data_IF_355013154375
#
_entry.id   IF_355013154375
#
_cell.length_a   1.000
_cell.length_b   1.000
_cell.length_c   1.000
_cell.angle_alpha   90.00
_cell.angle_beta   90.00
_cell.angle_gamma   90.00
#
_symmetry.space_group_name_H-M   'P 1'
#
loop_
_entity.id
_entity.type
_entity.pdbx_description
1 polymer ?
#
# COMPACT_ATOMS: atom_id res chain seq x y z
N UNK A 1 7.56 46.98 3.95
CA UNK A 1 8.42 46.74 2.69
C UNK A 1 10.33 46.45 2.97
N UNK A 2 10.73 47.86 3.87
CA UNK A 2 11.83 48.26 3.35
C UNK A 2 12.51 47.05 4.89
N UNK A 3 11.72 46.01 5.46
CA UNK A 3 12.70 45.12 6.63
C UNK A 3 12.90 44.04 5.47
N UNK A 4 11.81 43.52 4.31
CA UNK A 4 12.45 42.50 3.65
C UNK A 4 13.27 42.41 3.22
N UNK A 5 13.26 43.75 2.08
CA UNK A 5 14.19 44.34 1.50
C UNK A 5 15.74 43.92 2.13
N UNK A 6 16.27 44.41 3.43
CA UNK A 6 17.29 44.48 4.18
C UNK A 6 17.66 42.80 4.45
N UNK A 7 16.73 42.21 4.83
CA UNK A 7 16.92 40.94 5.41
C UNK A 7 17.64 40.15 4.01
N UNK A 8 16.83 40.72 2.76
CA UNK A 8 17.30 39.44 1.72
C UNK A 8 19.16 40.08 1.39
N UNK A 9 19.09 41.48 1.74
CA UNK A 9 20.20 41.97 1.19
C UNK A 9 21.75 41.59 1.89
N UNK A 10 21.33 40.83 3.47
CA UNK A 10 22.04 40.35 3.88
C UNK A 10 22.57 39.14 3.65
N UNK A 11 21.18 38.07 3.41
CA UNK A 11 21.86 37.00 2.70
C UNK A 11 22.65 36.66 1.87
N UNK A 12 23.08 37.72 0.66
CA UNK A 12 23.46 38.21 -0.85
C UNK A 12 24.68 38.17 -0.17
N UNK A 13 25.14 38.66 1.20
CA UNK A 13 26.64 39.35 1.58
C UNK A 13 27.59 38.01 1.93
N UNK A 14 26.76 36.85 1.91
CA UNK A 14 27.44 35.38 2.32
C UNK A 14 27.22 34.52 1.61
N UNK A 15 27.20 34.76 0.22
CA UNK A 15 26.34 33.68 -0.79
C UNK A 15 26.53 32.58 -0.81
N UNK A 16 28.19 31.88 -0.70
CA UNK A 16 29.13 30.42 -0.71
C UNK A 16 28.20 30.06 0.24
N UNK A 17 28.30 30.87 1.44
CA UNK A 17 28.09 29.92 3.06
C UNK A 17 26.39 29.74 2.79
N UNK A 18 25.69 30.77 2.21
CA UNK A 18 23.85 30.58 2.35
C UNK A 18 23.90 29.47 1.39
N UNK A 19 24.21 29.31 -0.06
CA UNK A 19 24.25 28.59 -0.84
C UNK A 19 24.42 27.62 -0.30
N UNK A 20 25.93 26.40 0.39
CA UNK A 20 26.23 25.42 0.57
C UNK A 20 25.06 24.63 1.80
N UNK A 21 24.55 26.08 2.63
CA UNK A 21 23.68 25.36 3.54
C UNK A 21 22.25 25.15 3.41
N UNK A 22 21.77 25.72 2.25
CA UNK A 22 20.25 25.82 1.44
C UNK A 22 20.35 24.06 1.03
N UNK A 23 21.01 24.31 0.35
CA UNK A 23 21.72 23.22 -0.78
C UNK A 23 21.26 21.75 0.33
N UNK A 24 22.58 21.61 1.02
CA UNK A 24 22.35 21.05 2.10
C UNK A 24 21.01 20.45 2.84
N UNK A 25 20.53 21.69 3.36
CA UNK A 25 19.06 21.27 3.89
C UNK A 25 18.09 21.16 2.89
N UNK A 26 17.78 21.48 1.97
CA UNK A 26 17.00 20.96 0.77
C UNK A 26 17.07 19.27 0.79
N UNK A 27 18.87 18.87 0.23
CA UNK A 27 18.82 17.31 0.12
C UNK A 27 18.50 16.75 1.25
N UNK A 28 18.79 17.79 2.37
CA UNK A 28 18.18 16.51 3.48
C UNK A 28 17.11 16.32 4.38
N UNK A 29 16.31 17.30 3.54
CA UNK A 29 14.79 17.52 3.64
C UNK A 29 14.12 16.55 2.52
N UNK A 30 14.68 16.73 1.34
CA UNK A 30 14.43 16.03 0.33
C UNK A 30 14.51 14.30 0.16
N UNK A 31 15.78 14.07 0.98
CA UNK A 31 16.33 12.21 0.99
C UNK A 31 14.80 12.17 2.22
N UNK A 32 14.64 12.54 3.42
CA UNK A 32 13.73 12.40 4.23
C UNK A 32 11.85 12.33 4.09
N UNK A 33 12.05 13.17 3.09
CA UNK A 33 10.18 13.42 2.39
C UNK A 33 10.29 11.64 1.40
N UNK A 34 11.15 11.44 0.72
CA UNK A 34 11.66 10.00 -0.12
C UNK A 34 11.46 9.44 1.05
N UNK A 35 12.07 8.90 1.71
CA UNK A 35 12.11 7.66 2.98
C UNK A 35 10.33 7.80 3.53
N UNK A 36 10.44 8.83 4.13
CA UNK A 36 8.91 8.80 4.65
C UNK A 36 7.54 8.66 3.98
N UNK A 37 7.60 8.79 2.34
CA UNK A 37 6.46 8.62 1.72
C UNK A 37 6.93 7.04 1.19
N UNK A 38 8.23 6.26 1.23
CA UNK A 38 8.32 4.75 0.66
C UNK A 38 7.77 4.83 1.95
N UNK A 39 7.90 4.66 3.46
CA UNK A 39 7.13 4.20 4.96
C UNK A 39 5.64 4.04 4.66
N UNK A 40 5.15 5.21 4.39
CA UNK A 40 4.31 5.14 4.41
C UNK A 40 3.12 4.73 3.31
N UNK A 41 3.78 4.37 2.40
CA UNK A 41 3.33 3.77 1.29
C UNK A 41 3.07 2.43 1.74
N UNK A 42 4.13 1.39 2.35
CA UNK A 42 4.22 0.59 2.93
C UNK A 42 3.62 -0.08 3.91
N UNK A 43 2.63 0.94 4.69
CA UNK A 43 1.66 1.06 6.04
C UNK A 43 0.79 1.04 5.31
N UNK A 44 0.51 1.68 4.54
CA UNK A 44 -0.78 1.99 3.90
C UNK A 44 -1.10 0.59 2.61
N UNK A 45 -0.97 -0.07 2.86
CA UNK A 45 -0.67 -1.47 1.42
C UNK A 45 -2.51 -2.04 2.15
N UNK A 46 -3.16 -1.94 0.46
CA UNK A 46 -4.87 -2.20 0.81
C UNK A 46 -5.75 -1.26 1.25
N UNK A 47 -5.32 0.04 1.89
CA UNK A 47 -6.39 0.99 2.28
C UNK A 47 -7.19 1.64 1.37
N UNK A 48 -6.55 1.20 0.15
CA UNK A 48 -7.75 1.92 -0.72
C UNK A 48 -9.07 1.13 -0.67
N UNK A 49 -9.15 -0.37 -0.33
CA UNK A 49 -10.55 -1.23 0.25
C UNK A 49 -11.36 -0.12 1.66
N UNK A 50 -12.42 0.35 1.08
CA UNK A 50 -13.51 0.74 2.14
C UNK A 50 -13.23 0.18 3.42
N UNK A 51 -14.00 -0.95 3.42
CA UNK A 51 -14.05 -2.61 4.47
C UNK A 51 -12.73 -2.89 4.74
N UNK A 52 -11.45 -2.70 4.75
CA UNK A 52 -10.25 -3.12 4.84
C UNK A 52 -10.29 -3.89 6.37
N UNK A 53 -10.88 -3.22 7.34
CA UNK A 53 -10.70 -3.19 8.75
C UNK A 53 -12.05 -4.85 9.02
N UNK A 54 -12.92 -5.03 7.72
CA UNK A 54 -13.60 -6.09 7.86
C UNK A 54 -13.36 -7.54 6.71
N UNK A 55 -12.16 -7.10 6.17
CA UNK A 55 -11.77 -7.93 5.24
C UNK A 55 -10.53 -9.11 5.49
N UNK A 56 -11.15 -10.47 5.48
CA UNK A 56 -10.48 -11.55 6.16
C UNK A 56 -9.84 -12.45 5.12
N UNK A 57 -8.87 -12.71 5.18
CA UNK A 57 -8.24 -13.94 4.34
C UNK A 57 -8.72 -15.10 5.02
N UNK A 58 -9.11 -16.42 4.39
CA UNK A 58 -8.62 -18.05 5.32
C UNK A 58 -7.50 -18.32 5.37
N UNK A 59 -6.87 -19.05 6.39
CA UNK A 59 -5.64 -19.58 6.48
C UNK A 59 -6.21 -21.00 6.81
N UNK A 60 -5.59 -22.07 7.17
CA UNK A 60 -5.49 -23.26 7.62
C UNK A 60 -4.35 -23.54 8.50
N UNK A 61 -4.55 -23.92 9.83
CA UNK A 61 -3.65 -24.31 10.78
C UNK A 61 -2.79 -26.09 10.54
N UNK A 62 -2.25 -26.59 10.32
CA UNK A 62 -1.56 -28.19 10.00
C UNK A 62 -1.46 -28.57 11.40
N UNK A 63 -1.71 -29.88 11.46
CA UNK A 63 -1.13 -30.57 12.62
C UNK A 63 0.40 -30.25 13.27
N UNK A 64 1.23 -29.95 12.33
CA UNK A 64 2.23 -29.73 12.21
C UNK A 64 2.86 -28.49 12.65
N UNK A 65 1.97 -27.22 12.66
CA UNK A 65 1.77 -26.03 12.98
C UNK A 65 2.02 -25.05 12.38
N UNK A 66 2.17 -25.31 10.89
CA UNK A 66 2.27 -24.68 9.46
C UNK A 66 0.89 -24.05 9.34
N UNK A 67 0.93 -22.33 9.06
CA UNK A 67 -0.22 -21.65 8.75
C UNK A 67 -0.20 -21.32 7.52
N UNK A 68 -0.86 -21.77 6.78
CA UNK A 68 -1.09 -21.27 5.21
C UNK A 68 -2.28 -20.75 4.84
N UNK A 69 -2.08 -20.01 3.58
CA UNK A 69 -3.12 -19.35 3.18
C UNK A 69 -4.23 -20.53 2.06
N UNK A 70 -5.20 -20.33 2.68
CA UNK A 70 -6.13 -21.73 1.70
C UNK A 70 -7.89 -21.10 1.71
N UNK A 71 -7.97 -21.66 -0.09
CA UNK A 71 -9.60 -21.60 -0.23
C UNK A 71 -10.40 -22.17 0.58
N UNK A 72 -11.88 -21.96 0.08
CA UNK A 72 -12.50 -22.68 0.81
C UNK A 72 -13.30 -24.03 -0.10
N UNK A 73 -12.57 -24.82 -0.89
CA UNK A 73 -12.76 -25.69 -1.77
C UNK A 73 -12.59 -27.03 -2.11
N UNK A 74 -12.50 -27.71 -0.84
CA UNK A 74 -12.52 -28.94 -0.70
C UNK A 74 -14.30 -29.55 -0.48
N UNK A 75 -14.78 -29.42 -1.68
CA UNK A 75 -16.10 -29.10 -1.67
C UNK A 75 -16.56 -30.70 -2.29
N UNK A 76 -16.07 -31.39 -2.57
CA UNK A 76 -16.00 -32.96 -2.54
C UNK A 76 -16.22 -33.86 -1.34
N UNK A 77 -15.26 -33.37 -0.31
CA UNK A 77 -15.43 -34.11 0.81
C UNK A 77 -15.97 -34.37 1.78
N UNK A 78 -17.39 -35.09 2.11
CA UNK A 78 -18.26 -35.14 3.17
C UNK A 78 -18.15 -34.41 4.55
N UNK A 79 -16.52 -34.34 4.80
CA UNK A 79 -16.22 -34.28 5.89
C UNK A 79 -16.24 -32.76 6.49
N UNK A 80 -15.95 -31.64 4.81
CA UNK A 80 -15.85 -30.14 4.82
C UNK A 80 -16.73 -29.86 5.36
N UNK A 81 -16.80 -29.06 6.36
CA UNK A 81 -17.52 -27.98 6.82
C UNK A 81 -16.92 -26.72 6.62
N UNK A 82 -17.73 -25.82 5.29
CA UNK A 82 -17.30 -24.64 5.20
C UNK A 82 -17.42 -23.13 5.99
N UNK A 83 -16.61 -22.70 6.09
CA UNK A 83 -16.26 -21.40 7.31
C UNK A 83 -17.52 -20.51 6.56
N UNK A 84 -17.41 -20.49 5.73
CA UNK A 84 -17.98 -19.36 4.97
C UNK A 84 -19.42 -19.08 4.80
N UNK A 85 -20.21 -20.77 4.68
CA UNK A 85 -21.44 -20.58 5.33
C UNK A 85 -21.97 -19.96 6.59
N UNK A 86 -21.28 -19.51 7.68
CA UNK A 86 -21.40 -18.89 8.75
C UNK A 86 -22.23 -17.05 8.59
N UNK A 87 -23.03 -17.29 9.12
CA UNK A 87 -24.15 -16.12 8.92
C UNK A 87 -23.08 -14.87 9.05
N UNK A 88 -22.47 -15.03 10.28
CA UNK A 88 -21.71 -13.79 10.69
C UNK A 88 -20.76 -13.06 8.97
N UNK A 89 -20.58 -13.80 7.96
CA UNK A 89 -20.53 -13.89 7.17
C UNK A 89 -21.30 -13.38 5.80
N UNK A 90 -20.56 -11.89 5.65
CA UNK A 90 -21.90 -10.66 4.71
C UNK A 90 -21.35 -11.53 3.40
N UNK A 91 -20.27 -11.99 2.72
CA UNK A 91 -19.96 -11.82 1.24
C UNK A 91 -18.63 -12.46 1.16
N UNK A 92 -18.35 -13.87 0.51
CA UNK A 92 -16.89 -13.88 0.11
C UNK A 92 -16.32 -14.11 -1.12
N UNK A 93 -15.30 -14.22 -1.68
CA UNK A 93 -15.08 -14.11 -3.13
C UNK A 93 -13.62 -15.27 -2.72
N UNK A 94 -13.92 -15.76 -3.63
CA UNK A 94 -12.69 -16.97 -3.80
C UNK A 94 -12.07 -16.50 -5.29
N UNK A 95 -10.42 -16.82 -5.04
CA UNK A 95 -9.28 -16.35 -5.91
C UNK A 95 -8.40 -17.71 -6.33
N UNK A 96 -7.56 -17.81 -7.29
CA UNK A 96 -6.63 -17.96 -7.78
C UNK A 96 -6.03 -17.05 -8.52
N UNK A 97 -4.76 -16.90 -8.30
CA UNK A 97 -3.28 -16.26 -9.42
C UNK A 97 -2.91 -17.07 -9.89
N UNK A 98 -2.20 -16.54 -10.66
CA UNK A 98 -1.28 -17.45 -11.77
C UNK A 98 -0.31 -16.18 -12.23
N UNK A 99 0.92 -16.50 -11.33
CA UNK A 99 1.99 -15.41 -11.61
C UNK A 99 2.72 -16.30 -13.34
N UNK A 100 3.06 -15.36 -13.85
CA UNK A 100 3.98 -15.34 -15.25
C UNK A 100 3.41 -16.64 -16.16
N UNK A 101 2.04 -16.37 -16.10
CA UNK A 101 0.97 -17.22 -17.22
C UNK A 101 1.03 -16.29 -18.46
N UNK A 102 0.64 -16.98 -19.60
CA UNK A 102 0.47 -16.21 -21.40
C UNK A 102 -1.28 -16.53 -21.41
N UNK A 103 -1.00 -15.39 -22.30
CA UNK A 103 -2.18 -14.89 -23.45
C UNK A 103 -1.83 -15.29 -24.31
N UNK A 104 -2.73 -15.58 -25.38
CA UNK A 104 -2.40 -15.63 -27.03
C UNK A 104 -3.38 -14.61 -27.35
N UNK A 105 -2.79 -13.53 -28.09
CA UNK A 105 -3.19 -12.47 -29.16
C UNK A 105 -2.32 -12.53 -30.25
N UNK A 106 -2.86 -12.35 -31.73
CA UNK A 106 -2.42 -12.97 -32.89
C UNK A 106 -1.55 -13.68 -33.17
N UNK A 107 -1.61 -14.69 -32.71
CA UNK A 107 -0.46 -15.83 -32.51
C UNK A 107 0.54 -15.16 -31.97
N UNK A 108 0.89 -14.26 -31.25
CA UNK A 108 2.07 -14.49 -30.51
C UNK A 108 1.68 -14.47 -28.74
N UNK A 109 2.51 -14.89 -27.95
CA UNK A 109 2.13 -15.27 -26.45
C UNK A 109 2.87 -14.29 -25.77
N UNK A 110 2.16 -13.50 -24.70
CA UNK A 110 2.29 -12.48 -23.62
C UNK A 110 2.45 -12.87 -22.67
N UNK A 111 3.31 -12.43 -21.86
CA UNK A 111 3.13 -13.43 -20.19
C UNK A 111 2.54 -11.80 -19.58
N UNK A 112 1.50 -12.15 -18.65
CA UNK A 112 0.50 -11.64 -18.02
C UNK A 112 0.44 -12.01 -16.01
N UNK A 113 0.56 -12.02 -15.58
CA UNK A 113 -0.70 -12.59 -14.26
C UNK A 113 -1.92 -12.43 -13.95
N UNK A 114 -2.83 -13.35 -14.42
CA UNK A 114 -4.02 -13.60 -14.56
C UNK A 114 -4.26 -14.14 -12.72
N UNK A 115 -5.57 -13.63 -12.62
CA UNK A 115 -6.57 -13.68 -11.17
C UNK A 115 -7.81 -14.09 -11.68
N UNK A 116 -7.70 -15.41 -11.36
CA UNK A 116 -9.12 -16.20 -11.52
C UNK A 116 -9.76 -15.95 -10.56
N UNK A 117 -11.24 -15.46 -10.60
CA UNK A 117 -12.32 -14.83 -9.57
C UNK A 117 -13.30 -14.88 -9.78
N UNK A 118 -14.32 -14.91 -8.53
CA UNK A 118 -15.73 -14.80 -9.06
C UNK A 118 -16.32 -13.57 -9.31
N UNK A 119 -17.65 -13.64 -9.24
CA UNK A 119 -18.03 -12.30 -9.23
C UNK A 119 -18.36 -10.90 -8.35
N UNK A 120 -17.77 -11.58 -6.87
CA UNK A 120 -18.23 -11.12 -6.11
C UNK A 120 -16.77 -9.82 -5.09
N UNK A 121 -15.52 -10.40 -5.97
CA UNK A 121 -14.30 -9.94 -5.92
C UNK A 121 -14.12 -8.77 -5.92
N UNK A 122 -14.36 -8.10 -7.16
CA UNK A 122 -13.98 -6.43 -6.98
C UNK A 122 -15.46 -5.60 -6.54
N UNK A 123 -16.30 -6.26 -5.65
CA UNK A 123 -17.06 -5.94 -4.71
C UNK A 123 -16.77 -5.75 -3.29
N UNK A 124 -15.58 -7.12 -2.75
CA UNK A 124 -15.01 -6.90 -1.67
C UNK A 124 -13.84 -5.82 -1.91
N UNK A 125 -12.67 -6.02 -2.88
CA UNK A 125 -11.67 -5.56 -2.94
C UNK A 125 -12.39 -4.20 -4.39
N UNK A 126 -12.16 -3.16 -3.58
CA UNK A 126 -12.48 -1.96 -4.08
C UNK A 126 -11.55 -1.08 -5.24
N UNK A 127 -11.15 -2.00 -6.18
CA UNK A 127 -10.40 -1.42 -7.49
C UNK A 127 -10.98 -0.39 -8.20
N UNK A 128 -10.69 0.77 -8.26
CA UNK A 128 -10.75 1.56 -9.26
C UNK A 128 -11.60 1.04 -10.63
N UNK A 129 -12.27 1.02 -11.58
CA UNK A 129 -12.92 0.83 -12.57
C UNK A 129 -13.07 2.30 -13.70
N UNK A 130 -12.56 1.89 -14.94
CA UNK A 130 -12.44 3.37 -15.24
C UNK A 130 -13.55 3.17 -16.52
N UNK A 131 -13.37 1.72 -17.29
CA UNK A 131 -14.89 1.38 -17.80
C UNK A 131 -15.11 -0.09 -18.39
N UNK A 132 -16.35 -0.02 -18.37
CA UNK A 132 -16.76 -1.48 -18.90
C UNK A 132 -17.72 -2.06 -17.58
N UNK A 133 -17.16 -3.44 -17.28
CA UNK A 133 -18.25 -3.77 -16.46
C UNK A 133 -17.37 -4.00 -15.04
N UNK A 134 -17.80 -3.65 -13.46
CA UNK A 134 -17.16 -3.88 -12.55
C UNK A 134 -17.69 -5.36 -11.71
N UNK A 135 -18.37 -6.52 -12.54
CA UNK A 135 -18.80 -7.69 -11.81
C UNK A 135 -18.60 -8.60 -13.12
N UNK A 136 -17.92 -10.00 -12.78
CA UNK A 136 -17.67 -10.90 -13.96
C UNK A 136 -19.29 -11.37 -14.39
N UNK A 137 -19.71 -11.84 -15.59
CA UNK A 137 -21.12 -11.73 -15.35
C UNK A 137 -20.98 -13.12 -16.12
N UNK A 138 -20.26 -13.26 -17.22
CA UNK A 138 -20.26 -14.68 -18.23
C UNK A 138 -19.05 -15.06 -17.78
N UNK A 139 -19.12 -15.97 -18.35
CA UNK A 139 -17.66 -16.84 -18.35
C UNK A 139 -16.48 -17.13 -19.19
N UNK A 140 -17.10 -15.84 -20.29
CA UNK A 140 -16.24 -15.39 -21.25
C UNK A 140 -15.80 -13.64 -21.32
N UNK A 141 -16.13 -13.26 -20.06
CA UNK A 141 -15.64 -11.97 -19.74
C UNK A 141 -14.34 -11.80 -19.28
N UNK A 142 -13.37 -10.70 -19.25
CA UNK A 142 -11.62 -10.29 -18.85
C UNK A 142 -11.96 -9.18 -18.64
N UNK A 143 -11.33 -8.52 -17.40
CA UNK A 143 -11.02 -7.38 -16.86
C UNK A 143 -9.49 -7.18 -17.13
N UNK A 144 -9.33 -6.04 -17.19
CA UNK A 144 -7.59 -5.77 -18.04
C UNK A 144 -7.30 -4.70 -16.67
N UNK A 145 -6.10 -4.92 -16.55
CA UNK A 145 -5.46 -3.51 -15.81
C UNK A 145 -5.43 -2.35 -17.23
N UNK A 146 -5.62 -1.08 -16.77
CA UNK A 146 -5.09 -0.02 -17.32
C UNK A 146 -3.22 -0.26 -18.17
N UNK A 147 -2.68 -0.50 -16.84
CA UNK A 147 -1.25 -0.47 -17.47
C UNK A 147 -0.70 -1.67 -18.40
N UNK A 148 -1.74 -2.72 -18.19
CA UNK A 148 -1.28 -4.07 -19.11
C UNK A 148 -2.21 -3.51 -20.24
N UNK A 149 -3.18 -3.18 -20.55
CA UNK A 149 -3.66 -3.09 -21.51
C UNK A 149 -3.32 -1.75 -22.43
N UNK A 150 -2.13 -0.69 -21.81
CA UNK A 150 -1.34 0.55 -23.04
C UNK A 150 -0.15 -0.58 -22.75
N UNK A 151 0.31 -1.02 -22.16
CA UNK A 151 1.58 -2.47 -22.62
C UNK A 151 1.02 -3.59 -23.96
N UNK A 152 0.26 -3.79 -24.16
CA UNK A 152 -0.87 -4.53 -25.18
C UNK A 152 -1.09 -3.65 -26.40
N UNK A 153 -1.60 -2.71 -26.01
CA UNK A 153 -2.27 -2.01 -27.31
C UNK A 153 -1.92 -0.47 -27.43
N UNK A 154 -1.10 0.26 -26.68
CA UNK A 154 -0.76 1.40 -26.25
C UNK A 154 -1.74 2.34 -25.93
N UNK A 155 -2.62 3.38 -26.95
CA UNK A 155 -3.61 4.27 -26.17
C UNK A 155 -4.80 3.58 -26.60
N UNK A 156 -4.95 2.74 -28.03
CA UNK A 156 -5.86 1.73 -28.07
C UNK A 156 -6.91 1.54 -27.08
N UNK A 157 -8.47 2.13 -27.44
CA UNK A 157 -9.58 0.97 -26.69
C UNK A 157 -9.36 0.03 -26.66
N UNK A 158 -9.09 -0.70 -25.03
CA UNK A 158 -8.39 -2.33 -24.91
C UNK A 158 -10.34 -3.25 -24.84
N UNK A 159 -11.66 -2.12 -24.66
CA UNK A 159 -12.95 -2.80 -24.58
C UNK A 159 -13.08 -3.31 -26.03
N UNK A 160 -14.27 -4.92 -26.15
CA UNK A 160 -14.32 -5.85 -26.86
C UNK A 160 -13.27 -6.16 -27.23
N UNK A 161 -12.12 -6.52 -27.33
CA UNK A 161 -11.07 -7.22 -27.74
C UNK A 161 -10.96 -8.42 -27.53
N UNK A 162 -10.38 -9.65 -28.11
CA UNK A 162 -10.51 -11.02 -27.53
C UNK A 162 -8.84 -11.00 -27.75
N UNK A 163 -8.90 -12.54 -26.56
CA UNK A 163 -7.77 -13.03 -26.87
C UNK A 163 -7.77 -14.66 -25.88
N UNK A 164 -6.70 -15.48 -26.52
CA UNK A 164 -7.27 -17.01 -25.91
C UNK A 164 -6.21 -16.95 -24.73
N UNK A 165 -6.80 -17.69 -23.68
CA UNK A 165 -6.25 -17.86 -22.27
C UNK A 165 -5.27 -18.93 -22.20
N UNK A 166 -4.35 -18.93 -21.55
CA UNK A 166 -3.21 -20.44 -21.56
C UNK A 166 -4.08 -21.88 -21.43
N UNK A 167 -5.54 -21.69 -21.03
CA UNK A 167 -6.53 -22.48 -20.81
C UNK A 167 -7.29 -23.14 -22.30
N UNK A 168 -7.06 -22.53 -22.94
CA UNK A 168 -7.13 -22.36 -24.21
C UNK A 168 -9.11 -21.79 -25.02
N UNK A 169 -9.59 -21.02 -23.76
CA UNK A 169 -10.91 -20.22 -23.86
C UNK A 169 -10.37 -18.87 -24.62
N UNK A 170 -11.53 -18.54 -25.78
CA UNK A 170 -11.44 -17.26 -26.19
C UNK A 170 -12.48 -16.46 -24.85
N UNK A 171 -11.68 -15.27 -24.65
CA UNK A 171 -12.06 -14.30 -23.25
C UNK A 171 -12.23 -12.81 -24.10
N UNK A 172 -13.67 -11.98 -24.22
CA UNK A 172 -13.48 -11.17 -23.97
C UNK A 172 -13.04 -9.90 -23.32
N UNK A 173 -12.35 -8.49 -23.30
CA UNK A 173 -12.30 -7.76 -22.34
C UNK A 173 -13.52 -6.60 -22.47
N UNK A 174 -13.99 -6.84 -21.17
CA UNK A 174 -15.47 -6.03 -21.07
C UNK A 174 -15.11 -5.17 -19.90
N UNK A 175 -14.38 -5.20 -18.97
CA UNK A 175 -13.83 -3.93 -17.85
C UNK A 175 -12.62 -3.56 -17.96
N UNK A 176 -12.13 -2.56 -17.99
CA UNK A 176 -10.55 -2.00 -17.72
C UNK A 176 -10.81 -1.43 -15.84
N UNK A 177 -9.87 -1.89 -14.96
CA UNK A 177 -9.96 -1.62 -13.72
C UNK A 177 -8.22 -0.07 -13.83
N UNK A 178 -8.32 0.70 -13.10
CA UNK A 178 -7.13 1.47 -12.52
C UNK A 178 -6.35 0.73 -11.64
N UNK A 179 -5.18 1.61 -11.28
CA UNK A 179 -4.26 1.25 -9.97
C UNK A 179 -5.12 1.83 -8.84
N UNK A 180 -4.78 1.25 -7.57
CA UNK A 180 -5.74 2.24 -6.36
C UNK A 180 -4.62 2.91 -6.03
N UNK A 181 -5.63 3.88 -5.69
CA UNK A 181 -4.39 5.10 -4.66
C UNK A 181 -3.65 4.68 -3.89
N UNK A 182 -3.45 3.39 -3.19
CA UNK A 182 -2.58 2.49 -2.34
C UNK A 182 -2.37 1.67 -2.72
N UNK A 183 -0.78 0.85 -2.62
CA UNK A 183 -0.30 -0.31 -2.83
C UNK A 183 -1.22 -1.11 -2.74
N UNK A 184 -1.40 -1.98 -3.75
CA UNK A 184 -2.13 -3.33 -3.38
C UNK A 184 -1.49 -4.39 -3.16
N UNK A 185 -1.50 -5.30 -2.17
CA UNK A 185 -0.72 -6.54 -1.78
C UNK A 185 -1.12 -7.33 -2.50
N UNK A 186 -2.41 -7.56 -3.65
CA UNK A 186 -2.50 -8.77 -4.46
C UNK A 186 -2.35 -8.22 -6.06
N UNK A 187 -1.44 -8.47 -6.41
CA UNK A 187 -0.77 -7.88 -8.12
C UNK A 187 -1.15 -8.67 -9.31
N UNK A 188 -1.98 -8.20 -10.11
CA UNK A 188 -2.76 -9.02 -11.18
C UNK A 188 -2.64 -8.08 -12.41
N UNK A 189 -2.74 -8.54 -13.31
CA UNK A 189 -2.52 -7.74 -14.64
C UNK A 189 -4.24 -7.88 -15.47
N UNK A 190 -4.52 -9.42 -15.22
CA UNK A 190 -6.13 -9.83 -15.93
C UNK A 190 -6.68 -10.50 -15.21
N UNK A 191 -8.06 -10.32 -15.08
CA UNK A 191 -8.76 -10.91 -14.09
C UNK A 191 -9.50 -11.58 -15.02
N UNK A 192 -10.33 -13.10 -14.65
CA UNK A 192 -10.49 -14.02 -15.51
C UNK A 192 -11.99 -14.82 -14.46
N UNK A 193 -12.92 -15.83 -14.80
CA UNK A 193 -14.06 -16.05 -14.42
C UNK A 193 -13.42 -17.48 -13.97
N UNK A 194 -13.61 -18.05 -12.79
CA UNK A 194 -13.33 -19.10 -12.51
C UNK A 194 -14.03 -20.30 -13.10
N UNK A 195 -14.69 -20.32 -13.79
CA UNK A 195 -15.82 -21.26 -14.30
C UNK A 195 -15.17 -21.83 -16.02
N UNK A 196 -13.79 -22.02 -15.85
CA UNK A 196 -12.95 -22.12 -16.88
C UNK A 196 -11.87 -23.80 -17.01
N UNK A 197 -13.13 -24.29 -15.90
CA UNK A 197 -12.30 -25.87 -16.00
C UNK A 197 -11.45 -26.63 -15.79
N UNK A 198 -10.37 -26.05 -16.44
CA UNK A 198 -9.07 -26.02 -16.24
C UNK A 198 -8.65 -25.74 -14.94
N UNK A 199 -8.64 -24.47 -14.86
CA UNK A 199 -8.51 -23.75 -13.93
C UNK A 199 -8.73 -23.81 -12.67
N UNK A 200 -9.59 -25.18 -12.53
CA UNK A 200 -9.94 -25.72 -11.13
C UNK A 200 -9.17 -26.88 -11.05
N UNK A 201 -8.08 -26.95 -11.43
CA UNK A 201 -7.29 -28.07 -11.17
C UNK A 201 -6.89 -28.03 -9.64
N UNK A 202 -7.16 -29.34 -8.82
CA UNK A 202 -7.06 -29.81 -7.24
C UNK A 202 -5.80 -29.21 -6.76
N UNK A 203 -4.47 -28.95 -7.94
CA UNK A 203 -3.21 -28.92 -7.84
C UNK A 203 -2.80 -27.50 -7.70
N UNK A 204 -3.86 -27.10 -7.42
CA UNK A 204 -3.35 -25.30 -7.44
C UNK A 204 -4.20 -24.36 -6.08
N UNK A 205 -3.10 -24.48 -5.42
CA UNK A 205 -3.98 -23.46 -4.18
C UNK A 205 -4.64 -22.11 -4.66
N UNK A 206 -5.88 -21.82 -4.06
CA UNK A 206 -6.41 -20.32 -4.33
C UNK A 206 -6.50 -19.73 -3.02
N UNK A 207 -7.18 -18.87 -2.11
CA UNK A 207 -7.33 -17.84 -1.45
C UNK A 207 -8.61 -17.70 -1.28
N UNK A 208 -9.55 -17.50 -0.09
CA UNK A 208 -10.73 -17.17 0.27
C UNK A 208 -10.64 -16.02 0.99
N UNK A 209 -11.20 -14.53 0.38
CA UNK A 209 -11.64 -13.55 1.12
C UNK A 209 -12.68 -12.86 1.78
N UNK A 210 -13.27 -12.61 2.81
CA UNK A 210 -14.79 -12.89 3.68
C UNK A 210 -14.60 -11.40 3.99
N UNK A 211 -15.76 -11.17 4.02
CA UNK A 211 -16.15 -9.83 5.01
C UNK A 211 -17.26 -10.46 5.70
N UNK A 212 -16.39 -10.18 7.08
CA UNK A 212 -17.57 -10.23 7.90
C UNK A 212 -18.35 -8.73 8.90
N UNK A 213 -19.21 -9.33 9.27
CA UNK A 213 -20.39 -8.60 9.23
C UNK A 213 -19.83 -7.35 10.66
N UNK A 214 -20.56 -6.33 10.42
CA UNK A 214 -20.00 -4.84 11.63
C UNK A 214 -20.46 -5.19 12.86
N UNK A 215 -19.56 -5.58 13.82
CA UNK A 215 -19.38 -5.80 15.34
C UNK A 215 -18.92 -6.96 15.34
N UNK A 216 -19.22 -7.91 14.41
CA UNK A 216 -18.24 -9.34 15.07
C UNK A 216 -17.08 -9.79 14.99
N UNK A 217 -16.91 -10.21 16.58
CA UNK A 217 -15.81 -10.42 17.41
C UNK A 217 -14.34 -11.67 16.53
N UNK A 218 -13.22 -11.65 16.15
CA UNK A 218 -12.74 -12.19 14.96
C UNK A 218 -12.27 -13.39 16.38
N UNK A 219 -12.27 -13.39 17.61
CA UNK A 219 -11.81 -14.27 18.22
C UNK A 219 -12.59 -15.45 18.43
N UNK A 220 -13.86 -15.00 19.00
CA UNK A 220 -14.77 -15.76 18.79
C UNK A 220 -15.64 -16.35 17.57
N UNK A 221 -15.18 -15.78 16.60
CA UNK A 221 -15.15 -16.26 14.87
C UNK A 221 -14.18 -16.96 15.10
N UNK A 222 -13.07 -17.47 15.04
CA UNK A 222 -12.45 -18.13 14.86
C UNK A 222 -12.41 -19.23 15.72
N UNK A 223 -12.57 -19.34 16.99
CA UNK A 223 -13.13 -20.53 17.70
C UNK A 223 -14.58 -20.92 17.15
N UNK A 224 -15.24 -20.62 16.63
CA UNK A 224 -16.60 -21.30 15.68
C UNK A 224 -16.04 -22.36 14.88
N UNK A 225 -14.83 -21.88 13.68
CA UNK A 225 -14.62 -22.53 12.81
C UNK A 225 -13.40 -23.41 13.15
N UNK A 226 -12.56 -23.26 13.83
CA UNK A 226 -11.56 -23.69 14.18
C UNK A 226 -11.69 -25.29 14.68
N UNK A 227 -12.61 -25.49 14.41
CA UNK A 227 -12.87 -27.00 14.65
C UNK A 227 -12.05 -27.87 13.63
N UNK A 228 -10.99 -28.85 14.22
CA UNK A 228 -10.28 -30.15 13.51
C UNK A 228 -11.22 -30.64 12.45
N UNK A 229 -10.53 -30.14 11.14
CA UNK A 229 -11.26 -31.22 9.87
C UNK A 229 -10.39 -32.03 8.94
N UNK A 230 -10.22 -33.68 8.90
CA UNK A 230 -9.96 -34.53 8.24
C UNK A 230 -10.28 -34.50 7.01
N UNK A 231 -9.51 -33.24 5.84
CA UNK A 231 -9.78 -33.53 4.77
C UNK A 231 -9.16 -34.40 3.42
N UNK A 232 -9.58 -35.19 2.91
CA UNK A 232 -8.79 -35.45 1.42
C UNK A 232 -7.90 -34.90 1.33
N UNK A 233 -8.00 -33.59 0.89
CA UNK A 233 -6.74 -32.95 -0.12
C UNK A 233 -5.56 -32.93 1.16
N UNK A 234 -5.73 -32.83 1.87
CA UNK A 234 -4.64 -33.18 3.27
C UNK A 234 -4.06 -34.17 3.80
N UNK A 235 -4.93 -35.73 3.20
CA UNK A 235 -4.37 -36.75 3.16
C UNK A 235 -4.66 -37.45 4.47
N UNK A 236 -6.04 -36.40 4.72
CA UNK A 236 -7.00 -36.99 6.67
C UNK A 236 -6.14 -36.38 7.50
N UNK A 237 -4.99 -35.55 7.56
CA UNK A 237 -4.17 -34.96 8.70
C UNK A 237 -5.21 -33.53 9.05
N UNK A 238 -5.68 -33.69 10.21
CA UNK A 238 -6.50 -32.85 11.04
C UNK A 238 -6.11 -31.21 10.64
N UNK A 239 -6.89 -30.24 9.95
CA UNK A 239 -6.46 -29.16 10.03
C UNK A 239 -7.50 -28.24 10.55
N UNK A 240 -7.32 -27.04 11.03
CA UNK A 240 -8.31 -25.99 11.41
C UNK A 240 -8.01 -24.75 10.79
N UNK A 241 -9.19 -24.13 10.52
CA UNK A 241 -9.37 -23.12 9.53
C UNK A 241 -9.31 -21.87 11.18
N UNK A 242 -9.40 -20.69 10.19
CA UNK A 242 -8.65 -19.52 10.94
C UNK A 242 -8.89 -18.60 9.82
N UNK A 243 -9.66 -17.23 10.27
CA UNK A 243 -9.54 -15.76 9.55
C UNK A 243 -8.44 -15.32 9.87
N UNK A 244 -7.36 -14.51 9.07
CA UNK A 244 -6.76 -13.48 9.59
C UNK A 244 -7.29 -12.78 8.79
N UNK A 245 -7.05 -11.30 9.42
CA UNK A 245 -7.53 -9.68 9.46
C UNK A 245 -6.05 -9.69 7.95
N UNK A 246 -7.08 -9.38 6.34
CA UNK A 246 -6.34 -9.13 5.65
C UNK A 246 -5.25 -7.80 5.59
N UNK A 247 -5.46 -6.65 6.55
CA UNK A 247 -4.23 -5.88 6.74
C UNK A 247 -2.84 -6.32 7.40
N UNK A 248 -3.35 -7.32 8.09
CA UNK A 248 -2.27 -7.59 9.12
C UNK A 248 -1.23 -8.71 7.90
N UNK A 249 -2.15 -9.54 7.02
CA UNK A 249 -1.29 -10.42 6.00
C UNK A 249 -0.42 -9.71 5.43
N UNK A 250 0.15 -8.73 4.76
CA UNK A 250 1.34 -7.71 4.38
C UNK A 250 2.30 -8.12 5.34
N UNK A 251 2.48 -7.83 6.57
CA UNK A 251 3.73 -7.99 6.97
C UNK A 251 3.64 -9.34 7.86
N UNK A 252 3.00 -9.98 8.01
CA UNK A 252 2.83 -11.61 8.61
C UNK A 252 3.97 -12.23 8.21
N UNK A 253 4.63 -13.21 9.17
CA UNK A 253 6.12 -13.98 8.67
C UNK A 253 5.43 -15.48 8.89
N UNK A 254 4.35 -15.48 9.73
CA UNK A 254 3.96 -16.99 9.85
C UNK A 254 2.89 -17.65 9.07
N UNK A 255 1.76 -16.99 8.04
CA UNK A 255 1.12 -17.54 7.53
C UNK A 255 2.04 -17.74 6.15
N UNK A 256 2.70 -18.87 5.52
CA UNK A 256 3.07 -19.09 4.74
C UNK A 256 2.12 -19.02 3.15
N UNK A 257 2.68 -18.10 2.54
CA UNK A 257 1.83 -18.11 0.96
C UNK A 257 2.95 -18.97 -0.21
N UNK A 258 2.59 -20.43 0.01
CA UNK A 258 3.56 -21.03 -0.76
C UNK A 258 3.38 -19.98 -2.17
N UNK A 259 2.15 -20.23 -2.45
CA UNK A 259 2.37 -18.83 -3.77
C UNK A 259 2.25 -17.78 -3.79
N UNK A 260 3.31 -17.24 -4.94
CA UNK A 260 3.82 -15.51 -4.47
C UNK A 260 3.26 -14.54 -4.86
N UNK A 261 1.74 -15.07 -4.47
CA UNK A 261 0.97 -13.61 -5.26
C UNK A 261 0.47 -12.71 -3.95
N UNK A 262 0.77 -12.65 -3.00
CA UNK A 262 0.58 -11.72 -2.13
C UNK A 262 1.68 -11.11 -2.22
N UNK A 263 2.61 -9.72 -2.18
CA UNK A 263 3.22 -9.34 -1.84
C UNK A 263 3.33 -9.09 -0.39
N UNK A 264 4.59 -8.92 0.24
CA UNK A 264 5.02 -9.69 1.37
C UNK A 264 6.06 -8.37 1.74
N UNK A 265 5.78 -7.39 2.87
CA UNK A 265 6.57 -6.58 3.49
C UNK A 265 7.76 -7.26 4.54
N UNK A 266 8.54 -6.47 4.83
CA UNK A 266 8.76 -6.84 6.28
C UNK A 266 9.10 -5.83 7.13
N UNK A 267 8.27 -6.26 8.39
CA UNK A 267 7.96 -4.59 9.35
C UNK A 267 9.40 -4.52 10.10
N UNK A 268 10.79 -5.10 9.85
CA UNK A 268 11.97 -4.98 10.18
C UNK A 268 12.47 -3.86 9.23
N UNK A 269 12.59 -3.80 8.33
CA UNK A 269 13.49 -3.03 7.32
C UNK A 269 12.37 -1.96 7.15
N UNK A 270 11.06 -1.52 7.46
CA UNK A 270 10.57 -0.62 7.78
C UNK A 270 11.16 0.57 8.79
N UNK A 271 10.75 -0.42 10.36
CA UNK A 271 11.68 -0.13 11.25
C UNK A 271 12.96 0.82 11.16
N UNK A 272 13.94 0.00 10.79
CA UNK A 272 15.47 0.52 10.05
C UNK A 272 15.19 1.65 9.32
N UNK A 273 14.28 1.50 8.50
CA UNK A 273 14.27 2.94 7.60
C UNK A 273 13.46 4.28 8.25
N UNK A 274 12.82 3.90 9.21
CA UNK A 274 12.22 4.68 10.21
C UNK A 274 13.36 5.73 11.16
N UNK A 275 13.86 4.69 11.65
CA UNK A 275 15.24 5.24 12.62
C UNK A 275 16.06 6.02 11.86
N UNK A 276 16.56 5.49 10.14
CA UNK A 276 17.49 6.67 9.23
C UNK A 276 16.50 7.75 9.50
N UNK A 277 15.37 7.44 8.96
CA UNK A 277 14.69 8.91 8.55
C UNK A 277 14.11 9.90 9.60
N UNK A 278 14.38 9.28 10.73
CA UNK A 278 14.64 10.45 11.95
C UNK A 278 15.88 10.72 12.31
N UNK A 279 16.90 10.05 12.40
CA UNK A 279 18.23 10.52 12.34
C UNK A 279 19.11 11.65 11.31
N UNK A 280 18.42 11.17 10.11
CA UNK A 280 18.58 12.15 8.46
C UNK A 280 17.55 13.46 8.99
N UNK A 281 16.55 13.39 9.43
CA UNK A 281 16.10 14.84 10.15
C UNK A 281 16.75 15.29 11.19
N UNK A 282 16.76 14.51 12.24
CA UNK A 282 18.11 15.84 13.19
C UNK A 282 19.13 16.51 12.79
N UNK A 283 19.78 15.44 11.70
CA UNK A 283 20.53 16.21 11.55
C UNK A 283 20.36 17.54 10.57
N UNK A 284 19.90 17.32 9.56
CA UNK A 284 18.73 18.28 9.28
C UNK A 284 18.29 19.53 10.08
N UNK A 285 17.80 19.48 11.17
CA UNK A 285 17.64 20.19 12.34
C UNK A 285 18.87 20.98 13.14
N UNK A 286 19.81 19.79 12.85
CA UNK A 286 20.93 20.32 13.62
C UNK A 286 21.82 21.41 13.28
N UNK A 287 22.03 20.89 11.63
CA UNK A 287 22.38 22.32 10.33
C UNK A 287 21.64 23.29 10.41
N UNK A 288 20.05 23.62 10.50
CA UNK A 288 19.33 24.63 10.70
C UNK A 288 19.64 25.48 11.95
N UNK A 289 19.79 24.75 13.10
CA UNK A 289 20.28 25.38 14.38
C UNK A 289 21.49 26.18 14.47
N UNK A 290 22.79 25.11 13.99
CA UNK A 290 23.85 25.84 13.66
C UNK A 290 24.23 27.44 12.81
N UNK A 291 23.99 26.97 11.39
CA UNK A 291 23.57 27.92 10.77
C UNK A 291 22.80 29.36 11.50
N UNK A 292 21.71 29.17 12.00
CA UNK A 292 20.87 30.22 12.78
C UNK A 292 21.37 31.05 13.92
N UNK A 293 22.49 29.91 14.66
CA UNK A 293 23.18 30.43 16.00
C UNK A 293 24.52 31.46 15.17
N UNK A 294 24.90 31.08 14.08
CA UNK A 294 25.79 31.90 13.37
C UNK A 294 25.47 33.42 12.57
N UNK A 295 24.29 33.51 12.13
CA UNK A 295 23.16 34.56 11.84
C UNK A 295 23.32 35.36 12.94
N UNK A 296 22.74 34.98 14.16
CA UNK A 296 22.50 35.56 15.68
C UNK A 296 23.56 36.12 15.87
N UNK A 297 24.95 35.19 15.64
CA UNK A 297 26.64 35.85 16.58
C UNK A 297 26.69 37.23 15.86
N UNK A 298 26.63 37.26 14.32
CA UNK A 298 27.38 37.83 13.42
C UNK A 298 26.24 39.75 13.66
N UNK A 299 24.75 39.10 13.91
CA UNK A 299 24.44 40.08 14.18
C UNK A 299 24.08 40.49 15.98
N UNK A 300 24.05 40.07 17.10
CA UNK A 300 24.58 40.00 17.99
C UNK A 300 25.86 41.51 18.06
N UNK A 301 26.69 41.58 17.30
CA UNK A 301 27.88 42.35 17.03
C UNK A 301 27.59 43.85 16.99
N UNK A 302 26.62 43.46 15.76
CA UNK A 302 25.55 45.06 14.96
C UNK A 302 24.76 45.69 16.34
N UNK A 303 24.05 44.43 16.98
CA UNK A 303 23.59 44.83 18.26
C UNK A 303 24.43 45.67 19.45
N UNK A 304 25.26 44.96 19.40
CA UNK A 304 26.24 45.53 20.74
C UNK A 304 26.52 47.19 20.68
N UNK A 305 26.95 46.84 18.97
CA UNK A 305 27.69 48.96 18.65
C UNK A 305 26.27 49.70 18.91
N UNK A 306 24.87 49.55 18.68
CA UNK A 306 23.54 49.90 18.43
C UNK A 306 23.26 50.31 19.80
N UNK A 307 23.67 49.14 21.17
CA UNK A 307 23.29 49.36 22.45
C UNK A 307 23.99 50.47 22.92
N UNK A 308 25.70 50.89 22.76
CA UNK A 308 26.29 51.95 22.92
C UNK A 308 25.70 53.18 22.45
N UNK A 309 25.36 52.87 21.26
CA UNK A 309 24.18 54.16 20.86
C UNK A 309 23.46 54.54 21.71
N UNK A 310 22.36 54.06 22.80
CA UNK A 310 21.28 54.50 23.57
C UNK A 310 19.91 53.73 22.88
N UNK A 311 20.19 52.97 21.64
CA UNK A 311 18.89 52.32 21.95
C UNK A 311 18.46 50.51 22.57
N UNK A 312 18.25 51.15 23.88
CA UNK A 312 17.92 50.23 24.96
C UNK A 312 16.32 49.41 24.71
N UNK A 313 15.61 50.36 24.36
CA UNK A 313 13.97 50.13 24.53
C UNK A 313 13.51 49.61 23.40
N UNK A 314 14.33 49.58 22.41
CA UNK A 314 13.67 49.04 21.05
C UNK A 314 14.33 47.33 20.89
N UNK A 315 14.77 46.68 21.67
CA UNK A 315 16.01 45.58 21.60
C UNK A 315 14.76 44.69 22.15
N UNK A 316 14.14 44.38 22.92
CA UNK A 316 13.55 43.77 23.00
C UNK A 316 12.08 42.98 22.73
N UNK A 317 11.88 44.44 21.57
CA UNK A 317 10.50 44.17 20.86
C UNK A 317 10.78 43.56 19.57
N UNK A 318 12.28 43.73 19.06
CA UNK A 318 12.76 42.48 17.92
C UNK A 318 13.22 41.35 18.00
N UNK A 319 13.85 41.30 19.21
CA UNK A 319 14.42 39.74 19.55
C UNK A 319 12.51 39.14 19.48
N UNK A 320 12.22 39.73 20.60
CA UNK A 320 10.32 38.72 20.73
C UNK A 320 9.63 38.74 19.02
N UNK A 321 9.90 39.42 18.62
CA UNK A 321 9.13 39.55 16.89
C UNK A 321 9.76 38.76 16.11
N UNK A 322 11.38 38.84 16.05
CA UNK A 322 12.05 37.76 14.89
C UNK A 322 11.72 36.25 16.11
N UNK A 323 11.69 36.23 17.19
CA UNK A 323 11.16 34.67 17.31
C UNK A 323 9.87 34.49 17.35
N UNK A 324 9.27 35.01 17.41
CA UNK A 324 7.03 35.35 16.69
C UNK A 324 6.90 34.93 15.77
N UNK A 325 8.25 35.37 15.05
CA UNK A 325 7.74 34.69 12.94
C UNK A 325 8.87 33.52 13.16
N UNK A 326 9.70 32.84 13.88
CA UNK A 326 10.14 31.90 13.73
C UNK A 326 9.27 30.68 14.22
N UNK A 327 8.74 30.88 14.79
CA UNK A 327 7.25 29.79 15.09
C UNK A 327 6.06 29.58 14.04
N UNK A 328 6.20 30.69 13.38
CA UNK A 328 5.27 30.89 12.33
C UNK A 328 5.72 30.44 11.06
N UNK A 329 6.92 30.52 10.75
CA UNK A 329 7.40 29.87 9.80
C UNK A 329 7.81 27.80 10.04
N UNK A 330 7.79 27.61 11.05
CA UNK A 330 8.03 26.17 10.89
C UNK A 330 6.61 25.24 11.31
N UNK A 331 5.49 26.14 11.58
CA UNK A 331 3.87 25.51 11.14
C UNK A 331 3.66 25.18 9.68
N UNK A 332 3.91 26.28 8.59
CA UNK A 332 3.69 25.88 7.36
C UNK A 332 4.69 24.32 6.95
N UNK A 333 5.23 24.36 7.30
CA UNK A 333 6.62 22.84 6.73
C UNK A 333 6.07 21.83 7.79
N UNK A 334 5.31 22.35 8.91
CA UNK A 334 4.24 20.72 9.48
C UNK A 334 3.10 20.17 9.03
N UNK A 335 2.88 21.66 8.32
CA UNK A 335 1.28 21.44 7.46
C UNK A 335 1.67 20.75 6.06
N UNK A 336 2.54 21.21 5.44
CA UNK A 336 2.99 20.25 4.16
C UNK A 336 3.21 18.98 4.18
N UNK A 337 3.28 18.78 5.59
CA UNK A 337 3.57 17.21 6.04
C UNK A 337 2.46 16.68 6.10
N UNK A 338 1.44 17.53 6.59
CA UNK A 338 0.06 16.51 6.33
C UNK A 338 -0.77 17.08 5.31
N UNK A 339 -0.20 17.63 4.29
CA UNK A 339 -0.54 17.58 2.82
C UNK A 339 -0.28 16.43 2.01
N UNK A 340 1.16 16.19 1.99
CA UNK A 340 1.98 14.70 1.42
C UNK A 340 1.79 13.88 2.07
N UNK A 341 1.28 13.56 3.06
CA UNK A 341 0.78 12.42 3.68
C UNK A 341 -0.94 12.06 3.11
#
# INVERSE_FOLDING_TARGET
MKNQLSSIKALFRFRIYTIINIIGLAVGVAATLIIVRYIHQELTVDHFCKNLNQLYILTAQRSNGGISIIDNADRNDPNFIDPMKNPEVEGYSYGISYKDDYIIYDEHRYRVNVLVTDSLFLQLMDYPVISGIKTIQRPDDAIITRQYAKHLWGDEEPLGRQFVSSAGYTLTIRGVVDEPDTKSSLQFDLITPVNQGKYMDWTRMGFCIARLAKGTELKSFNEKISKPQSLICFGHSPIQFRLLPLKELYFDKVVSSESSFFLRGNKEHITVLSIVACMLLLVGIFNFINIYTVIILKRAREFGVKKVYGASGIHRFYIKRHLKKQYLCIIPSLFQIRECI
#
